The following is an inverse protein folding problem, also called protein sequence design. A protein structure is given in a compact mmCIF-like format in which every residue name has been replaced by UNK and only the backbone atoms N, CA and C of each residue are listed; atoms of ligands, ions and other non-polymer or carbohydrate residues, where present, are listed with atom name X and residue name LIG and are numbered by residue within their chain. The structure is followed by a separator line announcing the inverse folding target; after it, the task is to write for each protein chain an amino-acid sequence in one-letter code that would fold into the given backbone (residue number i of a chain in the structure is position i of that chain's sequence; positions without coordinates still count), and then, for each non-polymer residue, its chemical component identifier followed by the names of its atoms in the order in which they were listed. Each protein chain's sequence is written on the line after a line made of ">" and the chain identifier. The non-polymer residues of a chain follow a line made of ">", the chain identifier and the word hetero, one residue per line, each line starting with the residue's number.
data_IF_848387173729
#
_entry.id   IF_848387173729
#
_cell.length_a   1.000
_cell.length_b   1.000
_cell.length_c   1.000
_cell.angle_alpha   90.00
_cell.angle_beta   90.00
_cell.angle_gamma   90.00
#
_symmetry.space_group_name_H-M   'P 1'
#
loop_
_entity.id
_entity.type
_entity.pdbx_description
1 polymer ?
#
# COMPACT_ATOMS: atom_id res chain seq x y z
N UNK A 1 -13.16 -35.37 12.04
CA UNK A 1 -14.07 -34.68 11.67
C UNK A 1 -14.24 -33.62 12.75
N UNK A 2 -14.43 -34.18 14.20
CA UNK A 2 -14.25 -32.83 15.96
C UNK A 2 -12.86 -31.88 15.36
N UNK A 3 -11.63 -32.51 15.57
CA UNK A 3 -10.33 -31.75 15.80
C UNK A 3 -9.92 -30.95 14.45
N UNK A 4 -10.79 -31.58 13.33
CA UNK A 4 -10.13 -30.10 12.35
C UNK A 4 -11.35 -28.90 12.36
N UNK A 5 -12.35 -29.16 12.95
CA UNK A 5 -13.66 -28.27 13.52
C UNK A 5 -13.06 -27.18 14.73
N UNK A 6 -11.93 -27.97 15.43
CA UNK A 6 -11.54 -27.22 16.49
C UNK A 6 -10.36 -25.86 15.74
N UNK A 7 -9.58 -27.08 15.28
CA UNK A 7 -8.69 -25.94 14.36
C UNK A 7 -9.26 -25.27 13.44
N UNK A 8 -10.30 -24.95 12.65
CA UNK A 8 -10.75 -24.64 11.67
C UNK A 8 -11.16 -23.15 12.62
N UNK A 9 -11.67 -23.42 13.67
CA UNK A 9 -12.75 -21.99 14.87
C UNK A 9 -11.05 -21.52 15.76
N UNK A 10 -10.14 -22.42 16.39
CA UNK A 10 -8.88 -21.82 16.21
C UNK A 10 -8.47 -20.69 15.29
N UNK A 11 -8.23 -21.06 14.29
CA UNK A 11 -7.31 -20.19 13.45
C UNK A 11 -8.59 -19.24 12.54
N UNK A 12 -9.57 -19.57 12.68
CA UNK A 12 -10.91 -18.37 12.66
C UNK A 12 -10.46 -17.57 14.01
N UNK A 13 -10.98 -17.50 15.13
CA UNK A 13 -10.59 -17.02 16.45
C UNK A 13 -9.21 -16.11 16.41
N UNK A 14 -8.07 -16.71 15.58
CA UNK A 14 -7.07 -16.05 15.81
C UNK A 14 -6.99 -15.58 14.48
N UNK A 15 -7.58 -15.43 12.95
CA UNK A 15 -7.79 -14.36 12.02
C UNK A 15 -8.64 -13.49 12.43
N UNK A 16 -9.68 -13.40 13.14
CA UNK A 16 -10.49 -11.96 13.76
C UNK A 16 -9.96 -11.36 14.61
N UNK A 17 -9.02 -12.23 15.84
CA UNK A 17 -8.02 -11.65 16.30
C UNK A 17 -7.36 -10.67 15.84
N UNK A 18 -6.54 -11.26 15.07
CA UNK A 18 -5.33 -10.47 14.42
C UNK A 18 -5.58 -9.23 13.51
N UNK A 19 -6.89 -9.74 12.64
CA UNK A 19 -7.87 -8.51 11.94
C UNK A 19 -7.90 -7.30 12.58
N UNK A 20 -8.74 -7.77 14.04
CA UNK A 20 -9.07 -6.46 14.87
C UNK A 20 -8.01 -5.61 15.39
N UNK A 21 -6.87 -6.26 15.88
CA UNK A 21 -5.74 -5.44 16.61
C UNK A 21 -4.95 -4.78 15.33
N UNK A 22 -5.08 -5.27 14.22
CA UNK A 22 -4.23 -4.18 13.26
C UNK A 22 -5.44 -3.20 13.07
N UNK A 23 -6.41 -3.37 12.39
CA UNK A 23 -7.71 -2.34 12.62
C UNK A 23 -7.65 -0.98 13.46
N UNK A 24 -7.35 -1.73 14.38
CA UNK A 24 -7.42 -1.40 16.22
C UNK A 24 -5.99 0.36 16.07
N UNK A 25 -5.08 -0.69 15.54
CA UNK A 25 -3.44 -0.17 15.31
C UNK A 25 -3.77 0.95 14.35
N UNK A 26 -4.31 0.19 13.01
CA UNK A 26 -4.33 1.52 11.93
C UNK A 26 -4.60 3.04 12.51
N UNK A 27 -6.16 1.91 12.92
CA UNK A 27 -7.36 3.78 13.23
C UNK A 27 -6.33 4.50 14.73
N UNK A 28 -6.17 3.89 15.10
CA UNK A 28 -5.40 4.19 16.44
C UNK A 28 -4.24 5.94 15.92
N UNK A 29 -3.51 5.65 14.77
CA UNK A 29 -2.09 6.05 14.09
C UNK A 29 -2.61 7.09 13.47
N UNK A 30 -4.15 6.35 12.45
CA UNK A 30 -4.29 6.88 11.36
C UNK A 30 -5.29 8.50 11.94
N UNK A 31 -6.29 7.94 12.75
CA UNK A 31 -7.00 9.10 13.44
C UNK A 31 -6.17 10.34 13.95
N UNK A 32 -5.22 10.65 14.59
CA UNK A 32 -4.49 11.79 15.21
C UNK A 32 -3.90 12.08 14.04
N UNK A 33 -3.23 11.41 12.99
CA UNK A 33 -2.49 12.12 11.59
C UNK A 33 -3.77 13.05 10.96
N UNK A 34 -4.68 12.16 10.44
CA UNK A 34 -6.31 13.23 10.28
C UNK A 34 -6.10 14.48 10.84
N UNK A 35 -6.93 14.04 11.88
CA UNK A 35 -7.06 15.58 12.51
C UNK A 35 -6.19 16.57 12.40
N UNK A 36 -4.91 16.21 13.01
CA UNK A 36 -4.03 17.05 12.75
C UNK A 36 -3.69 18.03 11.28
N UNK A 37 -3.50 17.16 10.62
CA UNK A 37 -3.59 17.32 9.30
C UNK A 37 -4.71 18.10 8.51
N UNK A 38 -6.03 17.88 8.78
CA UNK A 38 -7.41 18.55 8.96
C UNK A 38 -7.10 19.61 9.57
N UNK A 39 -6.57 19.63 10.36
CA UNK A 39 -6.59 21.28 11.62
C UNK A 39 -5.57 21.78 10.88
N UNK A 40 -4.50 21.81 10.31
CA UNK A 40 -3.35 22.71 9.60
C UNK A 40 -4.05 23.31 8.38
N UNK A 41 -4.90 22.38 7.54
CA UNK A 41 -5.66 23.25 6.66
C UNK A 41 -6.61 23.59 6.44
N UNK A 42 -7.38 24.16 8.00
CA UNK A 42 -8.38 25.49 8.19
C UNK A 42 -8.30 26.21 7.89
N UNK A 43 -6.73 26.92 7.67
CA UNK A 43 -6.42 28.07 7.65
C UNK A 43 -5.76 28.82 6.20
N UNK A 44 -5.81 27.72 5.60
CA UNK A 44 -5.03 27.41 4.03
C UNK A 44 -6.12 27.29 2.69
N UNK A 45 -5.64 27.48 1.44
CA UNK A 45 -6.85 27.43 -0.01
C UNK A 45 -7.10 25.90 0.53
N UNK A 46 -7.04 24.84 1.07
CA UNK A 46 -7.68 23.45 1.23
C UNK A 46 -8.37 23.46 1.89
N UNK A 47 -9.24 24.83 2.69
CA UNK A 47 -10.22 24.47 3.46
C UNK A 47 -11.09 23.88 4.09
N UNK A 48 -11.29 23.28 2.55
CA UNK A 48 -13.12 22.39 2.71
C UNK A 48 -12.09 20.76 2.81
N UNK A 49 -11.15 20.79 2.15
CA UNK A 49 -10.37 19.07 2.29
C UNK A 49 -10.06 19.06 3.53
N UNK A 50 -9.83 20.01 4.26
CA UNK A 50 -9.55 20.29 6.14
C UNK A 50 -10.24 19.60 7.15
N UNK A 51 -11.69 20.68 6.43
CA UNK A 51 -13.04 20.61 7.21
C UNK A 51 -13.32 19.04 7.44
N UNK A 52 -13.46 18.36 5.90
CA UNK A 52 -13.51 17.04 5.33
C UNK A 52 -12.57 16.04 6.26
N UNK A 53 -11.47 16.04 6.15
CA UNK A 53 -10.60 15.34 7.31
C UNK A 53 -10.93 15.90 8.65
N UNK A 54 -11.35 17.14 9.30
CA UNK A 54 -11.74 16.91 10.83
C UNK A 54 -12.76 15.89 10.76
N UNK A 55 -13.77 16.12 9.87
CA UNK A 55 -15.34 15.39 10.43
C UNK A 55 -14.82 13.82 10.11
N UNK A 56 -14.09 13.21 9.07
CA UNK A 56 -13.69 11.94 8.79
C UNK A 56 -12.67 11.36 10.30
N UNK A 57 -11.55 11.92 10.66
CA UNK A 57 -10.95 12.05 11.58
C UNK A 57 -11.75 11.61 13.05
N UNK A 58 -12.75 12.74 13.39
CA UNK A 58 -13.46 12.49 14.50
C UNK A 58 -14.57 11.28 14.38
N UNK A 59 -15.11 11.14 13.02
CA UNK A 59 -15.96 9.87 12.83
C UNK A 59 -15.38 8.99 13.19
N UNK A 60 -14.03 8.38 12.54
CA UNK A 60 -12.73 7.22 12.81
C UNK A 60 -12.69 7.42 14.41
N UNK A 61 -12.45 8.41 15.00
CA UNK A 61 -12.36 8.23 16.56
C UNK A 61 -13.41 7.66 17.08
N UNK A 62 -14.61 7.71 16.99
CA UNK A 62 -15.92 7.16 17.74
C UNK A 62 -15.52 5.69 17.52
N UNK A 63 -15.53 5.35 15.94
CA UNK A 63 -15.41 4.24 15.93
C UNK A 63 -14.04 3.08 16.60
N UNK A 64 -12.88 3.86 16.80
CA UNK A 64 -12.03 3.54 17.45
C UNK A 64 -12.52 3.16 18.81
N UNK A 65 -13.01 3.91 19.40
CA UNK A 65 -13.75 4.10 21.15
C UNK A 65 -14.59 3.43 21.24
N UNK A 66 -15.52 2.80 20.12
CA UNK A 66 -16.91 2.22 20.17
C UNK A 66 -15.80 0.72 20.56
N UNK A 67 -14.96 0.13 19.30
CA UNK A 67 -14.32 -0.81 19.24
C UNK A 67 -13.56 -1.38 20.46
N UNK A 68 -12.45 -0.21 20.95
CA UNK A 68 -12.14 -0.35 22.38
C UNK A 68 -13.00 -0.85 23.32
N UNK A 69 -14.61 -0.25 23.21
CA UNK A 69 -15.36 -0.28 24.60
C UNK A 69 -15.46 -2.16 24.26
N UNK A 70 -16.23 -2.34 22.95
CA UNK A 70 -16.90 -3.63 22.75
C UNK A 70 -15.67 -4.70 23.07
N UNK A 71 -14.07 -4.67 22.80
CA UNK A 71 -12.94 -5.80 23.44
C UNK A 71 -12.73 -5.62 24.80
N UNK A 72 -13.26 -4.58 25.26
CA UNK A 72 -12.64 -4.48 27.15
C UNK A 72 -14.18 -5.53 27.67
N UNK A 73 -15.63 -5.80 26.96
CA UNK A 73 -16.28 -6.15 27.80
C UNK A 73 -16.17 -7.27 28.40
N UNK A 74 -15.39 -8.28 28.03
CA UNK A 74 -15.16 -9.18 28.74
C UNK A 74 -13.88 -9.30 29.58
N UNK A 75 -13.09 -8.28 30.05
CA UNK A 75 -11.82 -8.21 30.46
C UNK A 75 -11.87 -7.74 31.64
N UNK A 76 -11.71 -8.38 32.33
CA UNK A 76 -11.53 -7.91 34.52
C UNK A 76 -10.89 -6.43 34.09
N UNK A 77 -11.24 -5.59 35.23
CA UNK A 77 -11.17 -3.91 35.25
C UNK A 77 -9.10 -3.51 35.23
N UNK A 78 -8.86 -5.04 36.34
CA UNK A 78 -7.57 -4.93 36.64
C UNK A 78 -6.63 -5.10 35.57
N UNK A 79 -6.50 -6.25 34.21
CA UNK A 79 -5.78 -6.70 33.59
C UNK A 79 -5.94 -5.43 32.01
N UNK A 80 -7.14 -4.87 32.11
CA UNK A 80 -7.31 -3.92 30.84
C UNK A 80 -6.73 -2.95 29.99
N UNK A 81 -5.70 -2.54 31.37
CA UNK A 81 -4.75 -1.42 30.59
C UNK A 81 -3.56 -2.57 30.25
N UNK A 82 -2.92 -4.00 30.61
CA UNK A 82 -2.09 -4.86 30.14
C UNK A 82 -2.72 -5.51 28.65
N UNK A 83 -3.63 -5.68 29.26
CA UNK A 83 -4.68 -6.44 27.55
C UNK A 83 -4.77 -4.97 26.46
N UNK A 84 -4.78 -4.33 26.50
CA UNK A 84 -4.86 -3.27 25.29
C UNK A 84 -3.50 -2.61 25.15
N UNK A 85 -2.37 -2.61 25.99
CA UNK A 85 -0.49 -2.25 25.89
C UNK A 85 -0.51 -3.57 24.94
N UNK A 86 -0.92 -5.08 25.50
CA UNK A 86 -0.56 -6.26 24.47
C UNK A 86 -1.25 -5.97 22.98
N UNK A 87 -2.53 -5.69 23.08
CA UNK A 87 -3.12 -5.32 21.77
C UNK A 87 -2.58 -5.04 20.71
N UNK A 88 -2.32 -3.54 21.22
CA UNK A 88 -1.40 -2.23 20.30
C UNK A 88 -0.37 -2.95 20.08
N UNK A 89 0.67 -3.65 20.94
CA UNK A 89 2.24 -3.73 20.40
C UNK A 89 1.76 -5.26 19.19
N UNK A 90 1.30 -5.77 19.60
CA UNK A 90 0.78 -7.01 18.80
C UNK A 90 0.17 -6.31 16.90
N UNK A 91 -0.59 -5.32 17.10
CA UNK A 91 -0.89 -4.73 16.24
C UNK A 91 0.13 -3.93 15.44
N UNK A 92 1.00 -3.34 16.39
CA UNK A 92 1.95 -2.72 15.79
C UNK A 92 3.15 -3.90 14.69
N UNK A 93 3.15 -5.15 15.19
CA UNK A 93 4.17 -6.09 15.32
C UNK A 93 3.49 -6.24 13.45
N UNK A 94 2.37 -6.93 13.66
CA UNK A 94 1.52 -7.37 12.58
C UNK A 94 1.61 -6.29 11.40
N UNK A 95 1.62 -4.83 11.90
CA UNK A 95 1.60 -3.50 10.56
C UNK A 95 3.01 -3.86 10.16
N UNK A 96 4.37 -3.53 10.95
CA UNK A 96 5.53 -4.30 10.29
C UNK A 96 5.43 -5.11 9.68
N UNK A 97 5.28 -6.17 9.72
CA UNK A 97 5.29 -7.75 8.94
C UNK A 97 4.32 -7.30 7.88
N UNK A 98 3.39 -6.70 7.88
CA UNK A 98 2.72 -6.09 6.67
C UNK A 98 3.53 -5.16 5.56
N UNK A 99 4.24 -4.19 6.44
CA UNK A 99 4.48 -3.30 6.08
C UNK A 99 6.07 -3.69 5.08
N UNK A 100 6.75 -4.51 5.50
CA UNK A 100 8.09 -5.04 5.25
C UNK A 100 7.55 -5.92 3.93
N UNK A 101 6.61 -6.83 3.99
CA UNK A 101 6.14 -7.36 2.84
C UNK A 101 5.77 -6.95 1.74
N UNK A 102 4.61 -5.65 1.76
CA UNK A 102 4.71 -4.44 0.83
C UNK A 102 5.91 -3.98 0.03
N UNK A 103 6.83 -3.75 1.12
CA UNK A 103 8.01 -2.95 0.59
C UNK A 103 9.11 -3.60 -0.08
N UNK A 104 8.71 -4.95 0.29
CA UNK A 104 9.44 -6.26 -0.72
C UNK A 104 9.08 -6.41 -2.18
N UNK A 105 7.66 -6.39 -2.64
CA UNK A 105 6.71 -6.62 -3.22
C UNK A 105 6.91 -5.12 -4.46
N UNK A 106 6.75 -3.73 -3.95
CA UNK A 106 7.09 -2.68 -4.33
C UNK A 106 8.63 -2.36 -5.02
N UNK A 107 9.57 -3.04 -3.97
CA UNK A 107 11.00 -3.08 -4.71
C UNK A 107 11.10 -4.03 -5.94
N UNK A 108 10.34 -5.10 -5.86
CA UNK A 108 10.11 -6.27 -6.80
C UNK A 108 9.56 -5.54 -8.61
N UNK A 109 8.65 -5.02 -7.73
CA UNK A 109 7.52 -4.01 -9.14
C UNK A 109 8.22 -2.57 -9.54
N UNK A 110 9.29 -2.13 -8.65
CA UNK A 110 9.70 -0.95 -9.58
C UNK A 110 11.08 -1.62 -9.66
N UNK A 111 12.08 -2.45 -9.47
CA UNK A 111 12.77 -3.08 -10.71
C UNK A 111 12.45 -3.50 -12.15
N UNK A 112 11.31 -4.26 -11.82
CA UNK A 112 10.27 -4.82 -12.91
C UNK A 112 10.14 -3.49 -14.56
N UNK A 113 9.69 -2.70 -13.67
CA UNK A 113 9.07 -1.05 -14.10
C UNK A 113 10.33 -0.36 -14.42
N UNK A 114 11.65 -0.84 -13.50
CA UNK A 114 12.92 -0.07 -14.23
C UNK A 114 13.18 -0.97 -15.31
N UNK A 115 13.14 -2.14 -15.88
CA UNK A 115 13.87 -2.93 -16.31
C UNK A 115 13.15 -2.63 -17.89
N UNK A 116 11.49 -2.49 -17.78
CA UNK A 116 10.81 -2.41 -18.57
C UNK A 116 10.99 -0.94 -19.60
N UNK A 117 11.30 0.11 -18.58
CA UNK A 117 11.64 1.33 -19.02
C UNK A 117 12.84 1.52 -19.81
N UNK A 118 13.69 0.85 -19.88
CA UNK A 118 15.08 0.83 -19.37
C UNK A 118 15.03 0.22 -21.60
N UNK A 119 14.16 -1.13 -21.38
CA UNK A 119 13.82 -1.84 -22.47
C UNK A 119 13.04 -0.81 -23.61
N UNK A 120 12.14 0.10 -23.20
CA UNK A 120 11.37 1.06 -23.86
C UNK A 120 12.43 1.74 -24.28
N UNK A 121 13.81 2.62 -23.06
CA UNK A 121 14.06 3.56 -23.81
C UNK A 121 14.86 3.64 -24.56
N UNK A 122 16.03 2.19 -24.74
CA UNK A 122 16.15 1.20 -25.92
C UNK A 122 15.86 1.56 -26.88
N UNK A 123 14.64 0.95 -27.25
CA UNK A 123 13.93 0.67 -28.22
C UNK A 123 13.53 2.14 -29.23
N UNK A 124 13.28 3.46 -28.19
CA UNK A 124 13.14 4.81 -28.86
C UNK A 124 14.44 5.12 -28.98
N UNK A 125 15.43 4.95 -28.47
CA UNK A 125 16.77 5.30 -28.80
C UNK A 125 17.14 4.38 -30.36
N UNK A 126 16.75 3.21 -30.64
CA UNK A 126 16.76 2.91 -31.83
C UNK A 126 15.99 2.76 -33.11
N UNK A 127 14.49 3.75 -32.39
CA UNK A 127 13.79 3.95 -33.49
C UNK A 127 14.12 5.63 -33.99
N UNK A 128 14.66 6.09 -33.29
CA UNK A 128 15.12 7.57 -33.23
C UNK A 128 16.60 7.77 -33.79
N UNK A 129 17.22 6.60 -33.99
CA UNK A 129 18.59 6.67 -34.82
C UNK A 129 18.46 6.58 -36.23
N UNK A 130 18.36 7.92 -36.95
CA UNK A 130 18.34 7.91 -38.74
C UNK A 130 19.73 6.89 -38.95
N UNK A 131 19.43 5.56 -39.22
CA UNK A 131 20.45 4.82 -39.96
C UNK A 131 20.47 5.38 -41.12
N UNK A 132 21.41 6.09 -41.81
CA UNK A 132 22.21 6.54 -42.60
C UNK A 132 22.65 5.15 -43.61
N UNK A 133 21.97 4.62 -44.52
CA UNK A 133 22.41 3.62 -45.51
C UNK A 133 23.11 4.07 -46.56
N UNK A 134 24.68 3.46 -46.51
CA UNK A 134 25.69 4.24 -47.15
C UNK A 134 25.23 4.28 -48.80
N UNK A 135 24.60 5.73 -49.11
CA UNK A 135 23.85 5.53 -50.52
C UNK A 135 24.95 4.95 -51.49
N UNK A 136 25.95 4.48 -51.49
CA UNK A 136 27.21 3.41 -52.15
C UNK A 136 26.90 2.20 -52.46
N UNK A 137 26.03 1.59 -51.14
CA UNK A 137 25.57 0.05 -51.15
C UNK A 137 24.30 -0.01 -52.27
N UNK A 138 25.02 -0.47 -53.07
CA UNK A 138 24.51 -0.77 -54.64
C UNK A 138 24.34 -2.29 -54.66
N UNK A 139 23.54 -2.76 -55.14
CA UNK A 139 23.09 -4.15 -55.51
C UNK A 139 24.06 -4.54 -56.44
N UNK A 140 24.83 -5.90 -57.03
CA UNK A 140 25.53 -6.66 -57.82
C UNK A 140 25.08 -5.66 -59.45
N UNK A 141 23.85 -5.29 -59.59
CA UNK A 141 23.25 -4.99 -60.69
C UNK A 141 23.28 -3.47 -60.96
N UNK A 142 24.02 -2.67 -59.93
CA UNK A 142 23.65 -1.53 -59.71
C UNK A 142 22.45 -0.40 -59.06
N UNK A 143 21.44 -1.39 -58.49
CA UNK A 143 20.67 -0.21 -58.30
C UNK A 143 20.51 0.18 -56.73
N UNK A 144 19.71 0.90 -56.36
CA UNK A 144 20.14 1.76 -54.70
C UNK A 144 18.38 0.76 -54.22
N UNK A 145 19.32 0.22 -52.68
CA UNK A 145 17.50 -0.57 -52.11
C UNK A 145 16.88 0.49 -51.68
N UNK A 146 15.68 0.86 -52.41
CA UNK A 146 14.85 1.67 -52.48
C UNK A 146 13.66 1.24 -51.12
N UNK A 147 13.78 1.73 -49.40
CA UNK A 147 13.06 1.59 -49.25
C UNK A 147 11.70 0.57 -48.77
N UNK A 148 12.07 -0.47 -48.49
CA UNK A 148 10.50 -1.50 -48.28
C UNK A 148 9.63 -1.12 -47.37
N UNK A 149 8.42 -0.56 -47.77
CA UNK A 149 7.23 -0.11 -47.50
C UNK A 149 6.95 -1.89 -46.59
N UNK A 150 6.54 -1.11 -45.31
CA UNK A 150 5.98 -1.84 -44.21
C UNK A 150 4.81 -2.90 -44.42
#
# INVERSE_FOLDING_TARGET
>A
MFLVAVLVLLFLMYRFYTFRAEMVFIMTLLTPAMLLIGAYHLTGEYREAGIFLLIVGIFLLAVVMFMYRITARGVEKKFRSAYYKNLFIYGALRFLQTFCRMTIVFSFVAAMLGSVSLDYKERLDIAGRKIYVDDNLRDAEGNQYTEVER
#
